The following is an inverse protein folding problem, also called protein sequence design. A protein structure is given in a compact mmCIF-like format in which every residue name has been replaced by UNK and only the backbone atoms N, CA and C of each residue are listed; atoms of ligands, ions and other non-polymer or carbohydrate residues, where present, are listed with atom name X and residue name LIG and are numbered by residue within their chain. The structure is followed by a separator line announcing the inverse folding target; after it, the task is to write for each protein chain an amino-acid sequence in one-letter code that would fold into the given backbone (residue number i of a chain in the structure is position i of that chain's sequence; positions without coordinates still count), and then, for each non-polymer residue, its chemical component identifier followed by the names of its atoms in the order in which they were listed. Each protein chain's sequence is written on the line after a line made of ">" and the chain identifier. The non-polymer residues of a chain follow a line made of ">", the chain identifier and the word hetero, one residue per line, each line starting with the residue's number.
data_IF_772741588392
#
_entry.id   IF_772741588392
#
_cell.length_a   1.000
_cell.length_b   1.000
_cell.length_c   1.000
_cell.angle_alpha   90.00
_cell.angle_beta   90.00
_cell.angle_gamma   90.00
#
_symmetry.space_group_name_H-M   'P 1'
#
loop_
_entity.id
_entity.type
_entity.pdbx_description
1 polymer ?
#
# COMPACT_ATOMS: atom_id res chain seq x y z
N UNK A 1 -6.94 -0.61 -28.40
CA UNK A 1 -6.65 -1.98 -28.38
C UNK A 1 -6.22 -2.18 -26.83
N UNK A 2 -5.10 -2.23 -26.40
CA UNK A 2 -4.22 -1.76 -24.93
C UNK A 2 -5.40 -1.75 -23.61
N UNK A 3 -5.98 -0.93 -24.35
CA UNK A 3 -7.50 -0.53 -22.53
C UNK A 3 -7.81 -1.41 -22.75
N UNK A 4 -8.26 -2.40 -23.38
CA UNK A 4 -9.77 -2.88 -23.70
C UNK A 4 -9.40 -4.47 -22.93
N UNK A 5 -7.55 -4.56 -22.75
CA UNK A 5 -6.76 -5.87 -21.97
C UNK A 5 -7.13 -5.13 -20.49
N UNK A 6 -6.57 -3.93 -19.84
CA UNK A 6 -6.72 -3.64 -18.31
C UNK A 6 -7.93 -4.03 -17.92
N UNK A 7 -9.15 -3.63 -18.73
CA UNK A 7 -10.73 -3.28 -18.16
C UNK A 7 -10.57 -4.69 -18.32
N UNK A 8 -10.70 -5.74 -19.23
CA UNK A 8 -11.03 -7.05 -18.60
C UNK A 8 -10.59 -7.94 -17.91
N UNK A 9 -8.96 -7.13 -17.25
CA UNK A 9 -8.06 -8.51 -16.03
C UNK A 9 -8.92 -8.06 -14.57
N UNK A 10 -9.60 -6.40 -14.31
CA UNK A 10 -9.77 -6.59 -13.11
C UNK A 10 -11.55 -6.55 -13.07
N UNK A 11 -11.73 -7.83 -13.61
CA UNK A 11 -13.16 -7.97 -13.48
C UNK A 11 -13.44 -9.52 -12.68
N UNK A 12 -11.96 -10.07 -12.79
CA UNK A 12 -11.64 -10.92 -12.12
C UNK A 12 -11.27 -10.94 -10.40
N UNK A 13 -11.98 -11.37 -9.45
CA UNK A 13 -12.12 -11.18 -8.63
C UNK A 13 -10.69 -11.37 -7.76
N UNK A 14 -9.94 -12.58 -8.03
CA UNK A 14 -8.52 -12.75 -7.97
C UNK A 14 -7.21 -11.76 -7.95
N UNK A 15 -7.68 -10.85 -9.47
CA UNK A 15 -6.70 -9.52 -10.04
C UNK A 15 -6.59 -8.34 -8.81
N UNK A 16 -7.95 -8.28 -8.21
CA UNK A 16 -8.79 -7.23 -7.26
C UNK A 16 -7.86 -7.97 -5.82
N UNK A 17 -7.84 -9.18 -5.33
CA UNK A 17 -7.02 -9.34 -4.54
C UNK A 17 -5.70 -9.56 -4.29
N UNK A 18 -4.97 -9.42 -5.65
CA UNK A 18 -3.48 -9.40 -5.51
C UNK A 18 -3.11 -7.70 -5.56
N UNK A 19 -4.05 -7.39 -6.00
CA UNK A 19 -3.89 -5.67 -6.39
C UNK A 19 -4.18 -5.37 -4.80
N UNK A 20 -4.79 -6.14 -3.78
CA UNK A 20 -5.33 -5.56 -2.57
C UNK A 20 -4.05 -5.71 -1.63
N UNK A 21 -3.69 -7.33 -1.98
CA UNK A 21 -2.84 -7.98 -0.73
C UNK A 21 -1.33 -7.01 -1.24
N UNK A 22 -1.24 -6.81 -2.37
CA UNK A 22 0.21 -5.76 -2.58
C UNK A 22 0.62 -4.70 -1.99
N UNK A 23 -1.01 -3.55 -2.26
CA UNK A 23 -1.45 -2.24 -1.67
C UNK A 23 -0.66 -3.05 0.24
N UNK A 24 -1.56 -3.48 0.53
CA UNK A 24 -1.57 -4.28 1.98
C UNK A 24 -0.28 -4.46 2.47
N UNK A 25 0.66 -5.15 1.97
CA UNK A 25 1.88 -5.55 2.18
C UNK A 25 2.60 -4.15 1.95
N UNK A 26 3.12 -4.06 1.10
CA UNK A 26 3.58 -2.75 1.12
C UNK A 26 3.43 -1.43 2.11
N UNK A 27 1.98 -1.11 2.12
CA UNK A 27 1.84 -0.20 3.43
C UNK A 27 2.23 -1.16 4.58
N UNK A 28 1.99 -2.67 5.23
CA UNK A 28 2.66 -2.89 6.17
C UNK A 28 3.69 -2.91 6.26
N UNK A 29 4.92 -3.15 5.63
CA UNK A 29 6.50 -2.84 5.66
C UNK A 29 7.00 -1.45 6.34
N UNK A 30 6.22 -0.21 5.45
CA UNK A 30 6.16 0.94 6.09
C UNK A 30 5.85 1.11 7.56
N UNK A 31 4.42 0.80 7.80
CA UNK A 31 3.68 0.97 9.27
C UNK A 31 4.24 0.05 10.18
N UNK A 32 5.05 -1.06 9.59
CA UNK A 32 5.15 -1.79 10.99
C UNK A 32 6.92 -1.22 11.20
N UNK A 33 8.05 -0.71 10.64
CA UNK A 33 9.12 0.10 10.35
C UNK A 33 8.82 1.12 10.98
N UNK A 34 7.53 2.13 10.89
CA UNK A 34 7.04 3.24 11.56
C UNK A 34 7.19 2.69 13.30
N UNK A 35 6.42 1.56 13.54
CA UNK A 35 6.12 1.44 14.95
C UNK A 35 7.91 1.13 15.58
N UNK A 36 8.82 -0.13 14.69
CA UNK A 36 9.73 -0.57 15.06
C UNK A 36 11.03 0.50 15.95
N UNK A 37 10.70 1.63 14.79
CA UNK A 37 11.47 2.82 15.04
C UNK A 37 10.96 3.84 16.38
N UNK A 38 10.66 3.20 17.18
CA UNK A 38 10.59 3.65 18.56
C UNK A 38 10.98 2.81 19.21
N UNK A 39 11.54 1.77 18.94
CA UNK A 39 12.74 1.17 19.59
C UNK A 39 13.91 1.34 19.44
N UNK A 40 14.51 2.09 20.48
CA UNK A 40 15.50 2.47 20.28
C UNK A 40 17.19 1.61 19.87
N UNK A 41 17.04 0.69 19.64
CA UNK A 41 17.71 -0.03 18.56
C UNK A 41 18.15 -0.10 17.02
N UNK A 42 16.53 0.17 16.64
CA UNK A 42 16.00 0.19 15.09
C UNK A 42 16.35 1.60 14.91
N UNK A 43 17.20 2.28 14.19
CA UNK A 43 17.34 3.35 13.52
C UNK A 43 15.73 3.98 12.90
N UNK A 44 15.34 5.36 12.93
CA UNK A 44 13.58 5.71 13.07
C UNK A 44 13.73 5.77 11.16
N UNK A 45 12.50 6.12 10.87
CA UNK A 45 12.20 6.39 9.93
C UNK A 45 12.99 7.96 9.87
N UNK A 46 12.83 8.67 11.00
CA UNK A 46 13.22 9.92 11.11
C UNK A 46 15.04 10.40 10.90
N UNK A 47 15.34 9.07 11.56
CA UNK A 47 17.14 9.15 11.70
C UNK A 47 17.48 8.43 10.13
N UNK A 48 16.62 8.10 9.14
CA UNK A 48 17.10 7.59 7.94
C UNK A 48 16.64 8.64 6.91
N UNK A 49 15.32 9.20 6.76
CA UNK A 49 14.88 9.86 6.38
C UNK A 49 15.17 11.52 6.58
N UNK A 50 15.11 12.04 7.76
CA UNK A 50 14.91 12.74 8.27
C UNK A 50 13.25 13.60 8.40
N UNK A 51 12.95 14.60 9.19
CA UNK A 51 11.85 15.16 9.32
C UNK A 51 11.38 15.68 8.08
N UNK A 52 12.13 16.14 7.18
CA UNK A 52 12.01 16.51 5.66
C UNK A 52 11.33 15.40 4.88
N UNK A 53 11.92 14.11 5.21
CA UNK A 53 12.06 12.82 4.08
C UNK A 53 10.81 12.51 4.32
N UNK A 54 10.79 12.30 5.73
CA UNK A 54 8.92 11.59 6.63
C UNK A 54 7.88 11.37 5.43
N UNK A 55 7.89 12.16 4.83
CA UNK A 55 6.76 12.87 3.76
C UNK A 55 6.56 11.45 2.71
N UNK A 56 8.03 10.33 2.36
CA UNK A 56 8.37 9.74 1.35
C UNK A 56 7.30 8.46 1.55
N UNK A 57 8.19 8.17 2.86
CA UNK A 57 7.52 6.85 3.45
C UNK A 57 5.85 6.81 3.75
N UNK A 58 5.30 7.53 4.38
CA UNK A 58 4.11 8.50 4.27
C UNK A 58 3.71 8.37 3.29
N UNK A 59 3.98 8.68 1.81
CA UNK A 59 3.12 9.03 0.57
C UNK A 59 3.23 7.59 0.12
N UNK A 60 4.52 6.67 0.64
CA UNK A 60 4.13 5.15 0.10
C UNK A 60 3.30 4.43 0.70
N UNK A 61 3.04 4.82 1.91
CA UNK A 61 1.67 3.92 2.70
C UNK A 61 0.32 4.71 2.18
N UNK A 62 -0.07 5.51 1.88
CA UNK A 62 -1.08 6.41 1.53
C UNK A 62 -1.37 5.85 0.08
N UNK A 63 -0.71 5.42 -0.63
CA UNK A 63 -0.48 4.48 -2.06
C UNK A 63 -0.51 3.44 -1.42
N UNK A 64 -0.18 2.74 -1.38
CA UNK A 64 -0.30 1.21 -0.70
C UNK A 64 -1.58 0.99 0.10
N UNK A 65 -2.44 2.18 0.85
CA UNK A 65 -4.02 1.55 1.71
C UNK A 65 -4.45 2.07 -0.03
N UNK A 66 -4.32 3.27 -0.18
CA UNK A 66 -5.43 3.22 -1.61
C UNK A 66 -5.45 2.34 -2.49
N UNK A 67 -4.37 1.49 -3.00
CA UNK A 67 -4.30 0.18 -3.71
C UNK A 67 -4.76 -1.08 -3.09
N UNK A 68 -4.49 -1.00 -2.11
CA UNK A 68 -5.67 -1.84 -0.93
C UNK A 68 -6.90 -1.61 -0.57
N UNK A 69 -7.14 -0.36 -0.61
CA UNK A 69 -9.37 -0.35 -0.79
C UNK A 69 -9.75 -0.48 -1.74
N UNK A 70 -8.61 0.03 -3.02
CA UNK A 70 -9.13 -0.43 -4.18
C UNK A 70 -9.24 -1.72 -4.51
N UNK A 71 -8.26 -2.57 -4.42
CA UNK A 71 -8.32 -4.17 -4.43
C UNK A 71 -9.57 -4.83 -3.25
N UNK A 72 -9.99 -4.33 -2.55
CA UNK A 72 -10.86 -4.97 -1.57
C UNK A 72 -11.79 -4.34 -1.44
N UNK A 73 -12.31 -3.21 -2.61
CA UNK A 73 -13.72 -2.36 -2.91
C UNK A 73 -14.47 -4.00 -3.59
N UNK A 74 -15.54 -4.49 -2.89
CA UNK A 74 -16.12 -5.09 -3.36
C UNK A 74 -17.73 -4.12 -3.62
N UNK A 75 -18.19 -4.28 -5.00
CA UNK A 75 -19.73 -3.58 -4.86
C UNK A 75 -20.65 -4.50 -4.66
N UNK A 76 -21.21 -4.80 -3.24
CA UNK A 76 -22.36 -5.62 -3.33
C UNK A 76 -23.34 -4.97 -3.94
N UNK A 77 -23.65 -5.64 -5.12
CA UNK A 77 -24.71 -5.51 -6.14
C UNK A 77 -26.08 -6.17 -5.28
N UNK A 78 -26.74 -5.97 -4.16
CA UNK A 78 -27.79 -6.35 -3.53
C UNK A 78 -29.25 -5.64 -4.68
#
# INVERSE_FOLDING_TARGET
>A
MQKVILASYFRSKKVRLIVGWTGLSITGVFFMWGILGFITFIPSMLDVFGVLGLRIPAAFTVLGLLMAAIGFWEFDED
#
